data_IF_629217362517
#
_entry.id   IF_629217362517
#
_cell.length_a   1.000
_cell.length_b   1.000
_cell.length_c   1.000
_cell.angle_alpha   90.00
_cell.angle_beta   90.00
_cell.angle_gamma   90.00
#
_symmetry.space_group_name_H-M   'P 1'
#
loop_
_entity.id
_entity.type
_entity.pdbx_description
1 polymer ?
#
# COMPACT_ATOMS: atom_id res chain seq x y z
N UNK A 1 -18.36 16.26 -5.55
CA UNK A 1 -19.17 14.82 -6.13
C UNK A 1 -19.60 14.91 -4.86
N UNK A 2 -21.38 14.63 -4.19
CA UNK A 2 -22.38 14.58 -3.44
C UNK A 2 -21.92 13.34 -2.50
N UNK A 3 -21.84 13.61 -1.37
CA UNK A 3 -21.53 12.13 0.19
C UNK A 3 -22.44 11.33 -0.21
N UNK A 4 -23.90 11.56 -0.92
CA UNK A 4 -24.59 10.40 -0.52
C UNK A 4 -24.59 9.96 -2.48
N UNK A 5 -24.01 10.05 -3.67
CA UNK A 5 -23.74 9.72 -4.57
C UNK A 5 -22.88 8.28 -3.99
N UNK A 6 -21.84 9.02 -2.97
CA UNK A 6 -20.63 7.81 -3.12
C UNK A 6 -21.04 6.75 -1.82
N UNK A 7 -21.94 6.99 -1.20
CA UNK A 7 -22.23 5.69 -0.02
C UNK A 7 -23.15 4.51 -0.87
N UNK A 8 -23.93 5.26 -1.78
CA UNK A 8 -24.81 4.32 -2.79
C UNK A 8 -23.63 3.41 -3.19
N UNK A 9 -22.83 4.05 -4.13
CA UNK A 9 -21.82 3.45 -4.66
C UNK A 9 -20.68 2.43 -4.06
N UNK A 10 -20.79 2.88 -2.62
CA UNK A 10 -19.65 2.23 -1.64
C UNK A 10 -20.69 0.86 -1.32
N UNK A 11 -21.78 1.31 -0.91
CA UNK A 11 -23.12 -0.06 -0.98
C UNK A 11 -23.07 -1.39 -2.24
N UNK A 12 -23.44 -0.77 -3.68
CA UNK A 12 -23.00 -1.63 -4.63
C UNK A 12 -21.82 -1.95 -4.75
N UNK A 13 -20.63 -1.50 -4.96
CA UNK A 13 -19.55 -2.06 -5.30
C UNK A 13 -18.88 -2.92 -4.48
N UNK A 14 -19.22 -2.62 -3.05
CA UNK A 14 -17.80 -3.40 -2.18
C UNK A 14 -19.35 -3.92 -0.71
N UNK A 15 -20.50 -4.04 -1.47
CA UNK A 15 -21.65 -4.34 -0.40
C UNK A 15 -21.61 -3.60 1.29
N UNK A 16 -20.84 -2.84 1.29
CA UNK A 16 -21.01 -1.77 2.56
C UNK A 16 -22.04 -1.40 3.21
N UNK A 17 -22.96 -1.98 4.48
CA UNK A 17 -24.10 -1.25 4.96
C UNK A 17 -23.68 -1.24 6.88
N UNK A 18 -24.26 -0.44 7.26
CA UNK A 18 -23.89 -0.91 8.78
C UNK A 18 -24.25 -1.98 9.45
N UNK A 19 -24.66 -2.90 8.57
CA UNK A 19 -24.78 -4.45 9.30
C UNK A 19 -23.62 -5.05 8.94
N UNK A 20 -23.25 -5.16 7.34
CA UNK A 20 -22.21 -5.93 7.29
C UNK A 20 -20.83 -5.24 7.70
N UNK A 21 -20.57 -4.10 7.95
CA UNK A 21 -19.74 -3.91 9.18
C UNK A 21 -19.88 -4.40 10.29
N UNK A 22 -20.56 -3.89 11.11
CA UNK A 22 -21.27 -4.76 12.12
C UNK A 22 -20.93 -6.10 12.24
N UNK A 23 -21.46 -6.98 11.58
CA UNK A 23 -21.19 -8.44 11.35
C UNK A 23 -19.93 -8.82 10.65
N UNK A 24 -19.74 -8.37 9.85
CA UNK A 24 -18.17 -8.80 8.92
C UNK A 24 -17.19 -8.42 10.28
N UNK A 25 -17.08 -7.30 11.02
CA UNK A 25 -16.11 -7.08 11.61
C UNK A 25 -16.01 -7.67 13.08
N UNK A 26 -17.58 -8.11 13.80
CA UNK A 26 -17.33 -9.46 14.62
C UNK A 26 -16.90 -10.72 14.03
N UNK A 27 -17.42 -11.26 12.89
CA UNK A 27 -16.88 -12.55 12.40
C UNK A 27 -15.32 -12.43 12.18
N UNK A 28 -14.63 -11.60 11.80
CA UNK A 28 -13.25 -11.25 11.50
C UNK A 28 -12.49 -11.38 13.02
N UNK A 29 -13.23 -10.85 13.84
CA UNK A 29 -12.55 -10.97 15.31
C UNK A 29 -12.27 -12.16 15.68
N UNK A 30 -14.07 -12.96 15.66
CA UNK A 30 -13.89 -13.94 16.06
C UNK A 30 -12.75 -15.46 15.21
N UNK A 31 -12.39 -15.00 13.97
CA UNK A 31 -11.63 -15.66 13.22
C UNK A 31 -10.18 -15.34 13.53
N UNK A 32 -9.98 -14.57 14.49
CA UNK A 32 -8.76 -13.57 15.13
C UNK A 32 -8.58 -14.29 16.69
N UNK A 33 -9.81 -14.50 17.24
CA UNK A 33 -10.25 -15.27 18.42
C UNK A 33 -9.74 -16.74 18.34
N UNK A 34 -9.81 -17.11 17.46
CA UNK A 34 -9.80 -18.61 16.85
C UNK A 34 -8.51 -19.05 16.37
N UNK A 35 -7.63 -18.01 16.45
CA UNK A 35 -5.95 -17.93 15.98
C UNK A 35 -5.05 -16.94 17.12
N UNK A 36 -4.94 -17.70 18.23
CA UNK A 36 -4.24 -16.62 19.38
C UNK A 36 -2.83 -16.44 19.13
N UNK A 37 -2.66 -17.17 18.02
CA UNK A 37 -0.31 -16.88 17.52
C UNK A 37 -0.60 -15.36 16.74
N UNK A 38 -2.02 -15.34 16.41
CA UNK A 38 -2.14 -14.20 15.14
C UNK A 38 -1.95 -12.36 15.94
N UNK A 39 -1.03 -11.56 16.61
CA UNK A 39 -0.66 -10.53 17.19
C UNK A 39 -1.09 -9.29 16.75
N UNK A 40 -2.08 -8.83 16.44
CA UNK A 40 -2.56 -7.83 15.65
C UNK A 40 -3.54 -6.66 16.02
N UNK A 41 -3.28 -5.45 15.70
CA UNK A 41 -4.50 -4.72 15.70
C UNK A 41 -5.99 -4.57 15.53
N UNK A 42 -6.88 -4.94 16.31
CA UNK A 42 -8.21 -4.85 15.95
C UNK A 42 -9.34 -3.86 16.12
N UNK A 43 -8.61 -2.46 16.23
CA UNK A 43 -9.69 -1.85 16.06
C UNK A 43 -10.54 -1.97 14.74
N UNK A 44 -11.38 -1.21 14.78
CA UNK A 44 -12.30 -1.07 13.30
C UNK A 44 -11.77 -0.57 12.00
N UNK A 45 -11.30 0.71 12.25
CA UNK A 45 -10.51 1.27 11.02
C UNK A 45 -9.68 0.37 10.41
N UNK A 46 -9.12 -0.55 11.01
CA UNK A 46 -7.61 -1.47 10.62
C UNK A 46 -8.64 -2.64 9.72
N UNK A 47 -9.20 -3.06 10.72
CA UNK A 47 -10.12 -4.51 10.25
C UNK A 47 -11.01 -3.99 9.05
N UNK A 48 -11.39 -2.62 8.73
CA UNK A 48 -12.13 -2.56 7.96
C UNK A 48 -12.07 -2.62 6.18
N UNK A 49 -10.44 -2.65 6.26
CA UNK A 49 -9.47 -2.18 4.88
C UNK A 49 -9.23 -3.28 4.37
N UNK A 50 -9.58 -4.38 5.38
CA UNK A 50 -9.16 -5.83 4.63
C UNK A 50 -10.75 -6.49 4.50
N UNK A 51 -12.45 -6.02 5.04
CA UNK A 51 -13.30 -6.18 4.73
C UNK A 51 -13.49 -5.57 3.01
N UNK A 52 -12.72 -4.12 3.32
CA UNK A 52 -13.28 -3.30 2.06
C UNK A 52 -12.71 -4.19 1.05
N UNK A 53 -11.61 -4.50 1.12
CA UNK A 53 -10.50 -4.89 -0.05
C UNK A 53 -10.83 -6.29 -0.66
N UNK A 54 -11.82 -6.96 0.07
CA UNK A 54 -13.25 -8.40 0.00
C UNK A 54 -13.85 -8.24 -0.21
N UNK A 55 -14.70 -7.26 -0.24
CA UNK A 55 -16.30 -6.90 -0.88
C UNK A 55 -16.88 -7.58 0.54
N UNK A 56 -16.78 -7.53 2.13
CA UNK A 56 -17.29 -8.28 3.20
C UNK A 56 -17.10 -9.51 2.97
N UNK A 57 -16.00 -10.24 2.23
CA UNK A 57 -15.93 -11.50 2.10
C UNK A 57 -15.03 -11.86 2.97
N UNK A 58 -15.62 -12.52 4.62
CA UNK A 58 -14.76 -12.77 5.46
C UNK A 58 -13.88 -13.36 5.45
N UNK A 59 -13.97 -14.74 5.09
CA UNK A 59 -12.86 -15.72 5.15
C UNK A 59 -11.70 -15.01 3.92
N UNK A 60 -12.23 -14.52 2.71
CA UNK A 60 -10.79 -13.46 2.40
C UNK A 60 -10.48 -12.61 3.04
N UNK A 61 -11.34 -11.83 3.55
CA UNK A 61 -10.38 -10.88 4.50
C UNK A 61 -9.75 -11.20 5.21
N UNK A 62 -9.77 -12.17 5.97
CA UNK A 62 -8.92 -12.86 7.06
C UNK A 62 -7.68 -13.17 6.20
N UNK A 63 -7.66 -14.52 4.97
CA UNK A 63 -6.50 -14.70 4.34
C UNK A 63 -5.54 -13.58 3.81
N UNK A 64 -6.51 -12.50 3.48
CA UNK A 64 -5.53 -11.23 3.07
C UNK A 64 -4.87 -10.48 4.51
N UNK A 65 -5.44 -10.46 5.66
CA UNK A 65 -4.95 -10.04 6.91
C UNK A 65 -4.01 -11.05 7.10
N UNK A 66 -3.96 -12.09 7.10
CA UNK A 66 -2.68 -13.22 7.19
C UNK A 66 -1.52 -13.05 6.84
N UNK A 67 -1.68 -12.70 4.82
CA UNK A 67 -0.41 -12.73 4.41
C UNK A 67 -0.25 -11.21 4.20
N UNK A 68 -1.00 -10.15 4.68
CA UNK A 68 -0.37 -8.91 5.42
C UNK A 68 0.75 -8.41 6.21
N UNK A 69 0.42 -9.50 7.63
CA UNK A 69 0.67 -9.50 8.92
C UNK A 69 1.75 -10.39 8.43
N UNK A 70 2.27 -11.65 7.57
CA UNK A 70 3.02 -12.45 6.63
C UNK A 70 4.39 -11.64 6.30
N UNK A 71 4.01 -10.79 5.39
CA UNK A 71 5.08 -9.69 4.74
C UNK A 71 5.18 -9.24 5.40
N UNK A 72 5.24 -8.12 6.65
CA UNK A 72 5.26 -7.35 7.54
C UNK A 72 6.76 -7.76 8.23
N UNK A 73 6.05 -9.35 8.83
CA UNK A 73 7.34 -10.15 9.66
C UNK A 73 8.81 -10.92 8.89
N UNK A 74 7.86 -10.95 7.72
CA UNK A 74 9.32 -11.30 6.18
C UNK A 74 9.95 -10.32 6.47
N UNK A 75 9.30 -8.74 5.70
CA UNK A 75 10.24 -7.84 5.24
C UNK A 75 9.91 -6.28 6.31
N UNK A 76 10.22 -6.47 7.41
CA UNK A 76 9.93 -5.18 8.40
C UNK A 76 10.04 -3.65 7.84
N UNK A 77 11.45 -4.23 7.04
CA UNK A 77 12.34 -2.78 6.71
C UNK A 77 11.93 -1.95 5.43
N UNK A 78 10.51 -3.10 4.98
CA UNK A 78 9.78 -2.35 4.15
C UNK A 78 8.35 -1.89 4.34
N UNK A 79 8.22 -1.64 5.65
CA UNK A 79 7.17 -1.44 6.13
C UNK A 79 7.21 -0.62 7.54
N UNK A 80 8.82 -0.60 7.62
CA UNK A 80 8.92 0.51 8.83
C UNK A 80 9.27 2.05 8.31
N UNK A 81 9.15 2.82 8.72
CA UNK A 81 9.12 4.16 9.13
C UNK A 81 10.70 4.52 9.50
N UNK A 82 11.75 4.81 8.72
CA UNK A 82 13.00 4.99 8.91
C UNK A 82 13.01 6.12 10.05
N UNK A 83 13.58 6.21 11.01
CA UNK A 83 13.58 7.12 11.96
C UNK A 83 13.49 9.25 11.63
N UNK A 84 13.49 9.14 10.02
CA UNK A 84 13.91 10.27 9.25
C UNK A 84 13.62 11.35 8.40
N UNK A 85 14.78 12.54 8.41
CA UNK A 85 14.81 13.19 7.19
C UNK A 85 14.90 12.55 6.23
N UNK A 86 15.50 11.68 6.45
CA UNK A 86 15.45 10.98 4.47
C UNK A 86 14.54 10.02 4.19
N UNK A 87 13.57 9.69 4.59
CA UNK A 87 12.38 9.33 3.34
C UNK A 87 11.55 10.51 3.31
N UNK A 88 11.51 11.92 3.92
CA UNK A 88 11.47 12.95 3.67
C UNK A 88 11.82 13.21 2.19
N UNK A 89 13.52 12.85 2.43
CA UNK A 89 14.38 14.10 1.66
C UNK A 89 13.66 12.42 0.14
N UNK A 90 13.76 11.58 0.29
CA UNK A 90 13.25 10.70 -0.84
C UNK A 90 11.76 11.18 -1.61
N UNK A 91 11.29 11.24 -0.82
CA UNK A 91 9.73 11.79 -0.85
C UNK A 91 9.92 13.13 -1.81
N UNK A 92 10.24 14.52 -1.41
CA UNK A 92 10.76 15.02 -1.99
C UNK A 92 11.59 15.34 -3.36
N UNK A 93 12.25 14.32 -3.81
CA UNK A 93 12.86 13.79 -5.33
C UNK A 93 11.57 13.97 -6.20
N UNK A 94 10.48 13.86 -5.94
CA UNK A 94 9.15 14.03 -7.07
C UNK A 94 9.52 12.60 -7.84
N UNK A 95 10.40 11.67 -7.20
CA UNK A 95 10.05 10.26 -8.34
C UNK A 95 9.11 9.31 -7.98
N UNK A 96 8.79 9.95 -6.62
CA UNK A 96 7.15 9.30 -6.80
C UNK A 96 6.29 10.23 -5.52
N UNK A 97 4.82 10.01 -5.88
CA UNK A 97 3.67 10.62 -5.00
C UNK A 97 2.48 9.89 -4.91
N UNK A 98 1.13 10.56 -3.97
CA UNK A 98 0.01 10.09 -3.96
C UNK A 98 -0.41 11.70 -4.63
N UNK A 99 -1.08 12.42 -6.15
CA UNK A 99 -1.33 12.95 -5.74
C UNK A 99 -3.10 13.36 -5.08
N UNK A 100 -3.00 14.63 -5.12
CA UNK A 100 -4.35 15.78 -3.83
C UNK A 100 -5.14 15.18 -5.07
N UNK A 101 -5.40 15.72 -6.27
CA UNK A 101 -6.60 14.92 -7.40
C UNK A 101 -6.96 13.21 -6.95
N UNK A 102 -8.12 13.01 -7.25
CA UNK A 102 -8.58 11.73 -7.91
C UNK A 102 -8.99 11.41 -8.80
N UNK A 103 -9.55 10.13 -9.88
CA UNK A 103 -10.18 10.14 -10.97
C UNK A 103 -11.42 10.47 -10.66
N UNK A 104 -12.54 10.67 -11.74
CA UNK A 104 -13.69 10.49 -11.73
C UNK A 104 -14.41 9.41 -11.23
N UNK A 105 -14.05 8.23 -10.75
CA UNK A 105 -14.04 7.35 -9.87
C UNK A 105 -13.37 7.23 -8.34
N UNK A 106 -13.24 8.32 -7.70
CA UNK A 106 -12.36 8.51 -6.67
C UNK A 106 -11.53 8.07 -6.43
N UNK A 107 -10.87 7.24 -7.40
CA UNK A 107 -9.51 6.48 -6.45
C UNK A 107 -8.54 7.43 -6.57
N UNK A 108 -7.53 7.20 -5.59
CA UNK A 108 -6.29 7.74 -5.20
C UNK A 108 -5.50 7.58 -6.53
N UNK A 109 -4.67 8.40 -6.66
CA UNK A 109 -3.74 8.65 -8.15
C UNK A 109 -1.93 8.48 -7.63
N UNK A 110 -1.61 7.32 -7.61
CA UNK A 110 -0.23 6.96 -7.49
C UNK A 110 0.73 7.54 -8.79
N UNK A 111 1.88 7.93 -8.42
CA UNK A 111 2.43 8.09 -9.60
C UNK A 111 4.07 7.83 -9.26
N UNK A 112 4.59 7.21 -10.38
CA UNK A 112 6.19 6.76 -9.99
C UNK A 112 6.88 7.13 -11.35
N UNK A 113 8.07 7.50 -11.20
CA UNK A 113 8.81 8.13 -12.15
C UNK A 113 9.83 7.25 -11.99
N UNK A 114 10.59 6.42 -12.64
CA UNK A 114 11.58 5.15 -12.16
C UNK A 114 12.66 5.98 -12.76
N UNK A 115 12.82 6.57 -13.77
CA UNK A 115 13.97 7.62 -14.48
C UNK A 115 14.64 8.41 -13.67
N UNK A 116 13.76 8.76 -12.85
CA UNK A 116 14.23 10.23 -11.65
C UNK A 116 15.18 9.47 -10.80
N UNK A 117 15.23 8.02 -10.00
CA UNK A 117 15.76 7.77 -9.10
C UNK A 117 17.77 7.73 -9.28
N UNK A 118 18.36 8.13 -8.86
CA UNK A 118 19.56 8.24 -8.96
C UNK A 118 19.93 6.69 -7.71
N UNK A 119 20.28 5.86 -8.24
CA UNK A 119 20.42 4.61 -8.21
C UNK A 119 21.85 3.78 -7.51
N UNK A 120 21.91 3.70 -6.32
CA UNK A 120 23.60 3.15 -6.06
C UNK A 120 23.17 1.43 -5.36
N UNK A 121 23.95 1.15 -5.09
CA UNK A 121 24.00 -0.51 -5.17
C UNK A 121 23.91 -0.54 -3.17
N UNK A 122 24.85 0.04 -2.68
CA UNK A 122 24.83 0.33 -1.31
C UNK A 122 25.07 1.85 -0.92
N UNK A 123 24.01 2.14 0.87
CA UNK A 123 24.32 3.39 0.91
C UNK A 123 25.59 4.19 1.47
N UNK A 124 26.70 3.31 2.01
CA UNK A 124 28.13 3.91 2.07
C UNK A 124 28.79 4.45 0.72
N UNK A 125 28.02 4.22 0.18
CA UNK A 125 28.49 5.28 -1.66
C UNK A 125 27.91 6.32 -1.71
N UNK A 126 26.82 6.87 -1.20
CA UNK A 126 26.18 8.02 -1.01
C UNK A 126 26.77 9.31 -1.08
N UNK A 127 28.12 9.64 -0.39
CA UNK A 127 29.36 10.82 -0.73
C UNK A 127 28.77 12.01 -0.86
N UNK A 128 27.83 12.30 0.14
CA UNK A 128 26.64 13.78 -0.40
C UNK A 128 25.96 13.64 -1.31
N UNK A 129 25.38 13.13 -2.46
CA UNK A 129 24.40 13.25 -3.29
C UNK A 129 22.86 12.45 -2.46
N UNK A 130 21.64 12.93 -2.99
CA UNK A 130 20.99 12.53 -2.87
C UNK A 130 20.45 11.08 -3.76
N UNK A 131 21.37 10.34 -2.99
CA UNK A 131 21.24 9.01 -3.97
C UNK A 131 20.59 7.46 -3.28
N UNK A 132 19.35 6.64 -3.66
CA UNK A 132 18.80 6.32 -3.18
C UNK A 132 18.73 4.31 -3.26
N UNK A 133 18.91 3.29 -2.69
CA UNK A 133 19.17 2.16 -2.98
C UNK A 133 17.72 1.51 -3.48
N UNK A 134 17.70 0.51 -4.35
CA UNK A 134 16.21 0.05 -4.73
C UNK A 134 15.36 -0.23 -3.43
N UNK A 135 15.78 -1.20 -2.61
CA UNK A 135 15.17 -1.14 -1.07
C UNK A 135 14.54 0.09 -0.66
N UNK A 136 15.08 1.55 -0.97
CA UNK A 136 14.30 2.24 -0.11
C UNK A 136 13.56 3.22 -0.98
N UNK A 137 13.58 2.62 -2.19
CA UNK A 137 12.68 3.38 -3.11
C UNK A 137 11.29 2.65 -3.46
N UNK A 138 11.49 0.55 -3.04
CA UNK A 138 9.84 0.32 -2.78
C UNK A 138 9.50 0.36 -1.50
N UNK A 139 10.22 0.92 -0.34
CA UNK A 139 10.43 1.16 0.55
C UNK A 139 9.09 2.07 0.70
N UNK A 140 9.81 3.30 0.16
CA UNK A 140 8.56 4.83 0.13
C UNK A 140 7.62 4.58 -0.53
N UNK A 141 7.73 3.61 -1.70
CA UNK A 141 6.33 3.15 -2.15
C UNK A 141 5.24 2.56 -1.45
N UNK A 142 5.51 1.66 -1.19
CA UNK A 142 5.05 0.94 0.27
C UNK A 142 3.98 2.02 1.18
N UNK A 143 4.91 2.66 2.17
CA UNK A 143 4.80 3.58 2.61
C UNK A 143 3.67 4.56 2.27
N UNK A 144 3.64 4.99 0.84
CA UNK A 144 3.06 6.17 0.45
C UNK A 144 1.75 5.76 0.00
N UNK A 145 1.85 3.59 -0.61
CA UNK A 145 0.49 3.52 -0.38
C UNK A 145 -0.25 3.69 0.55
N UNK A 146 0.45 2.83 2.24
CA UNK A 146 -0.15 2.41 3.47
C UNK A 146 -0.61 4.31 3.86
N UNK A 147 -0.12 4.55 3.43
CA UNK A 147 -0.36 6.13 3.51
C UNK A 147 -1.91 6.59 3.26
N UNK A 148 -2.19 6.37 1.79
CA UNK A 148 -3.38 6.53 1.10
C UNK A 148 -4.36 5.85 1.73
N UNK A 149 -3.95 4.62 1.99
CA UNK A 149 -5.09 3.44 2.64
C UNK A 149 -5.83 4.20 4.15
N UNK A 150 -4.83 5.10 4.61
CA UNK A 150 -5.60 5.53 6.30
C UNK A 150 -6.91 6.38 5.72
N UNK A 151 -7.01 7.06 3.98
CA UNK A 151 -8.33 7.12 3.39
C UNK A 151 -9.42 6.43 3.06
N UNK A 152 -10.40 6.20 3.97
CA UNK A 152 -11.81 5.15 3.15
C UNK A 152 -12.22 5.52 1.51
N UNK A 153 -12.01 6.54 1.12
CA UNK A 153 -12.44 6.61 -0.22
C UNK A 153 -11.10 6.08 -0.52
N UNK A 154 -9.80 6.08 -0.65
CA UNK A 154 -8.96 5.24 -1.23
C UNK A 154 -9.08 3.17 -1.04
N UNK A 155 -9.67 3.22 0.13
CA UNK A 155 -10.14 1.75 0.96
C UNK A 155 -11.09 1.01 -0.24
N UNK A 156 -11.88 2.20 -0.71
CA UNK A 156 -13.54 1.90 -1.26
C UNK A 156 -12.85 2.14 -3.25
N UNK A 157 -12.79 2.88 -3.94
CA UNK A 157 -12.02 3.20 -4.55
C UNK A 157 -11.03 2.56 -5.48
N UNK A 158 -9.95 2.57 -4.57
CA UNK A 158 -8.99 1.43 -4.97
C UNK A 158 -7.96 2.87 -4.99
N UNK A 159 -6.48 2.77 -5.87
CA UNK A 159 -6.37 3.28 -6.26
C UNK A 159 -5.30 3.10 -7.47
N UNK A 160 -5.12 4.10 -8.51
CA UNK A 160 -4.88 3.73 -9.98
C UNK A 160 -3.20 4.19 -9.86
N UNK A 161 -2.16 3.62 -10.62
CA UNK A 161 -1.05 3.71 -10.52
C UNK A 161 -1.08 4.56 -12.09
N UNK A 162 0.34 5.66 -12.33
CA UNK A 162 0.67 6.34 -13.34
C UNK A 162 2.44 6.27 -13.23
N UNK A 163 2.76 5.19 -14.28
CA UNK A 163 4.56 4.62 -14.22
C UNK A 163 4.73 6.01 -15.32
N UNK A 164 5.54 6.78 -15.05
CA UNK A 164 6.47 7.86 -16.35
C UNK A 164 7.73 6.94 -16.39
N UNK A 165 7.66 6.66 -17.76
CA UNK A 165 9.05 6.02 -17.68
C UNK A 165 9.56 7.10 -18.75
N UNK A 166 9.58 8.40 -18.75
CA UNK A 166 10.62 9.61 -18.83
C UNK A 166 12.31 8.90 -18.19
N UNK A 167 13.31 9.83 -19.01
CA UNK A 167 14.42 8.75 -18.60
C UNK A 167 14.80 7.66 -17.62
N UNK A 168 14.02 6.30 -17.83
CA UNK A 168 14.22 5.52 -17.41
C UNK A 168 15.27 4.66 -18.35
N UNK A 169 15.84 3.40 -17.70
CA UNK A 169 17.06 3.12 -18.07
C UNK A 169 17.40 1.93 -17.92
N UNK A 170 18.05 0.74 -17.97
CA UNK A 170 18.46 -0.86 -18.09
C UNK A 170 19.54 -0.35 -17.44
N UNK A 171 20.12 0.12 -18.17
CA UNK A 171 21.82 0.13 -16.86
C UNK A 171 21.88 0.98 -15.71
N UNK A 172 20.98 2.10 -15.60
CA UNK A 172 21.00 2.66 -14.68
C UNK A 172 19.69 2.07 -13.60
N UNK A 173 18.82 1.46 -14.04
CA UNK A 173 17.29 1.38 -13.29
C UNK A 173 17.07 -0.34 -13.43
N UNK A 174 17.95 -1.02 -14.23
CA UNK A 174 17.69 -2.50 -13.87
C UNK A 174 17.35 -3.08 -12.51
N UNK A 175 17.77 -2.93 -11.28
CA UNK A 175 18.12 -2.70 -10.20
C UNK A 175 16.40 -2.72 -9.59
N UNK A 176 15.48 -1.83 -10.19
CA UNK A 176 13.66 -2.85 -10.36
C UNK A 176 12.95 -3.41 -10.79
N UNK A 177 14.07 -3.76 -11.76
CA UNK A 177 13.51 -5.43 -12.76
C UNK A 177 13.95 -6.55 -11.69
N UNK A 178 14.77 -6.33 -10.98
CA UNK A 178 15.29 -7.50 -10.29
C UNK A 178 13.99 -8.54 -9.65
N UNK A 179 13.53 -9.73 -9.73
CA UNK A 179 12.87 -10.57 -9.48
C UNK A 179 12.72 -10.85 -8.02
N UNK A 180 14.10 -10.33 -7.40
CA UNK A 180 14.26 -10.33 -5.54
C UNK A 180 13.13 -9.65 -4.86
N UNK A 181 12.99 -8.06 -6.01
CA UNK A 181 12.56 -6.76 -5.30
C UNK A 181 11.12 -6.96 -5.77
N UNK A 182 10.75 -7.61 -6.87
CA UNK A 182 9.58 -7.30 -7.55
C UNK A 182 8.42 -8.50 -6.98
N UNK A 183 9.38 -9.50 -6.20
CA UNK A 183 7.94 -10.98 -5.83
C UNK A 183 7.99 -10.32 -4.43
N UNK A 184 8.37 -9.68 -3.54
CA UNK A 184 8.56 -9.10 -1.82
C UNK A 184 7.29 -8.27 -2.59
N UNK A 185 7.52 -7.15 -2.99
CA UNK A 185 6.29 -6.15 -3.84
C UNK A 185 4.60 -6.51 -3.92
N UNK A 186 4.79 -7.56 -4.95
CA UNK A 186 3.26 -8.40 -5.44
C UNK A 186 3.08 -8.88 -4.49
N UNK A 187 3.71 -9.76 -3.17
CA UNK A 187 3.12 -10.36 -2.33
C UNK A 187 2.09 -9.44 -0.98
N UNK A 188 2.53 -8.26 -1.51
CA UNK A 188 1.90 -7.33 -0.75
C UNK A 188 0.27 -6.79 -1.61
N UNK A 189 0.67 -6.77 -2.73
CA UNK A 189 -0.68 -5.98 -3.65
C UNK A 189 -1.60 -7.06 -4.32
N UNK A 190 -1.41 -8.14 -4.62
CA UNK A 190 -2.13 -9.09 -4.73
C UNK A 190 -1.98 -10.28 -3.92
N UNK A 191 -3.20 -10.77 -3.18
CA UNK A 191 -3.71 -12.39 -2.22
C UNK A 191 -4.81 -12.50 -3.81
N UNK A 192 -4.02 -13.75 -4.46
CA UNK A 192 -4.94 -14.97 -5.35
C UNK A 192 -5.64 -15.34 -4.21
#
# INVERSE_FOLDING_TARGET
MFKDSWKERCCKEVGETDESRTEGLAALRRHLSGNPEIHTVQADEFLLRFLRARKFDVEKSFKLLKSYLSAKKRDPELFQLSPAVEDIVHLSQGCQCILRGRTKKGQAIFVSRPGKYNLISDKSKRGGRQAVTVEEAFRTNVLALEWSLLEEMTQLAGVVSIIDMEGFSLVKHSGFLNPYHTMRTTSVVQVS
#
